data_IF_425389514214
#
_entry.id   IF_425389514214
#
_cell.length_a   1.000
_cell.length_b   1.000
_cell.length_c   1.000
_cell.angle_alpha   90.00
_cell.angle_beta   90.00
_cell.angle_gamma   90.00
#
_symmetry.space_group_name_H-M   'P 1'
#
loop_
_entity.id
_entity.type
_entity.pdbx_description
1 polymer ?
#
# COMPACT_ATOMS: atom_id res chain seq x y z
N UNK A 1 -5.87 -17.87 -0.07
CA UNK A 1 -5.09 -17.95 0.76
C UNK A 1 -4.28 -16.82 0.34
N UNK A 2 -3.37 -16.59 -0.85
CA UNK A 2 -2.20 -16.54 -1.53
C UNK A 2 -2.45 -14.52 -1.78
N UNK A 3 -3.30 -14.02 -1.67
CA UNK A 3 -4.29 -12.94 -2.33
C UNK A 3 -3.63 -11.94 -0.56
N UNK A 4 -3.80 -12.75 0.20
CA UNK A 4 -3.80 -12.07 1.83
C UNK A 4 -2.25 -11.78 1.86
N UNK A 5 -1.21 -12.66 1.68
CA UNK A 5 0.22 -12.84 1.45
C UNK A 5 0.25 -11.78 0.64
N UNK A 6 0.17 -11.54 -0.80
CA UNK A 6 0.65 -10.11 -1.14
C UNK A 6 0.18 -8.85 -0.45
N UNK A 7 -1.03 -9.17 -0.19
CA UNK A 7 -1.80 -7.37 0.30
C UNK A 7 -1.05 -7.13 1.69
N UNK A 8 -0.57 -7.94 2.62
CA UNK A 8 0.02 -7.77 3.80
C UNK A 8 1.85 -7.99 3.34
N UNK A 9 2.14 -7.83 2.43
CA UNK A 9 3.59 -7.78 2.04
C UNK A 9 3.80 -5.95 1.89
N UNK A 10 3.04 -5.60 1.66
CA UNK A 10 3.32 -3.96 1.51
C UNK A 10 2.84 -3.05 3.03
N UNK A 11 3.52 -3.33 3.87
CA UNK A 11 3.20 -2.94 5.54
C UNK A 11 3.12 -1.23 5.25
N UNK A 12 1.93 -0.51 5.73
CA UNK A 12 2.33 0.80 5.57
C UNK A 12 3.47 1.28 6.59
N UNK A 13 3.94 3.08 5.98
CA UNK A 13 4.92 3.25 6.61
C UNK A 13 4.10 3.36 8.23
N UNK A 14 2.92 3.91 8.46
CA UNK A 14 2.28 3.86 9.83
C UNK A 14 2.53 2.91 10.62
N UNK A 15 2.39 1.29 10.60
CA UNK A 15 2.27 0.09 10.81
C UNK A 15 4.21 -0.02 11.81
N UNK A 16 4.90 0.62 10.14
CA UNK A 16 6.74 0.63 10.67
C UNK A 16 6.68 1.79 11.77
N UNK A 17 6.32 2.56 11.92
CA UNK A 17 6.21 3.77 12.62
C UNK A 17 5.78 3.22 13.71
N UNK A 18 4.59 2.99 14.21
CA UNK A 18 4.19 1.82 15.14
C UNK A 18 5.22 1.14 15.96
N UNK A 19 5.43 0.09 15.00
CA UNK A 19 6.98 -0.31 15.83
C UNK A 19 7.85 0.16 16.16
N UNK A 20 9.01 1.27 15.59
CA UNK A 20 9.36 2.04 16.20
C UNK A 20 9.39 2.93 17.10
N UNK A 21 8.09 3.22 17.24
CA UNK A 21 7.32 4.38 18.64
C UNK A 21 7.08 3.27 19.59
N UNK A 22 7.56 2.11 19.75
CA UNK A 22 7.55 0.95 20.77
C UNK A 22 5.72 0.56 21.12
N UNK A 23 4.65 0.76 20.14
CA UNK A 23 3.57 1.14 20.53
C UNK A 23 2.61 -0.36 20.03
N UNK A 24 3.88 -1.18 19.41
CA UNK A 24 3.40 -2.65 18.72
C UNK A 24 3.00 -3.52 20.24
N UNK A 25 2.16 -3.69 21.04
CA UNK A 25 1.46 -4.20 21.63
C UNK A 25 1.68 -5.97 21.52
N UNK A 26 2.74 -6.77 22.22
CA UNK A 26 2.59 -8.02 21.58
C UNK A 26 3.43 -9.12 20.55
N UNK A 27 4.32 -8.14 20.04
CA UNK A 27 5.34 -8.57 19.17
C UNK A 27 6.65 -9.04 19.74
N UNK A 28 7.11 -11.08 19.16
CA UNK A 28 8.28 -10.86 19.92
C UNK A 28 9.64 -10.14 19.10
N UNK A 29 10.62 -9.43 19.89
CA UNK A 29 11.68 -9.04 19.63
C UNK A 29 12.53 -9.78 18.35
N UNK A 30 12.21 -10.86 18.11
CA UNK A 30 12.71 -11.62 17.52
C UNK A 30 11.95 -11.15 15.83
N UNK A 31 10.57 -11.09 15.93
CA UNK A 31 9.64 -10.79 14.82
C UNK A 31 10.07 -9.28 14.09
N UNK A 32 9.88 -8.34 15.74
CA UNK A 32 10.19 -6.95 14.83
C UNK A 32 11.77 -6.72 14.87
N UNK A 33 12.88 -7.63 14.88
CA UNK A 33 13.95 -7.36 14.33
C UNK A 33 13.89 -7.67 12.59
N UNK A 34 13.25 -8.77 12.65
CA UNK A 34 13.56 -9.21 11.32
C UNK A 34 12.53 -8.37 10.16
N UNK A 35 11.33 -7.87 10.76
CA UNK A 35 10.44 -7.00 10.34
C UNK A 35 10.95 -5.33 9.81
N UNK A 36 12.32 -5.17 10.90
CA UNK A 36 12.80 -3.98 10.29
C UNK A 36 14.15 -4.11 9.49
N UNK A 37 14.95 -5.14 9.70
CA UNK A 37 16.07 -5.62 8.77
C UNK A 37 15.27 -5.95 7.35
N UNK A 38 14.24 -6.47 6.86
CA UNK A 38 13.18 -6.35 5.72
C UNK A 38 13.24 -5.12 5.03
N UNK A 39 12.74 -3.98 6.13
CA UNK A 39 12.53 -2.29 5.96
C UNK A 39 13.66 -1.12 6.03
N UNK A 40 14.63 -2.23 6.17
CA UNK A 40 16.18 -1.16 6.65
C UNK A 40 16.53 -0.63 6.05
N UNK A 41 16.21 -1.19 4.50
CA UNK A 41 17.02 -0.13 3.37
C UNK A 41 16.04 1.41 3.05
N UNK A 42 14.46 0.63 2.86
CA UNK A 42 13.34 1.78 2.90
C UNK A 42 13.65 2.83 4.32
N UNK A 43 13.77 2.58 5.33
CA UNK A 43 14.03 3.59 6.55
C UNK A 43 15.55 4.48 5.84
N UNK A 44 16.68 3.51 5.59
CA UNK A 44 17.68 4.68 4.89
C UNK A 44 17.53 5.66 4.30
N UNK A 45 16.91 5.23 3.56
CA UNK A 45 16.48 5.71 2.06
C UNK A 45 15.65 7.33 2.39
N UNK A 46 14.88 6.44 3.54
CA UNK A 46 14.12 7.82 3.93
C UNK A 46 12.71 8.07 2.49
N UNK A 47 12.55 9.56 2.51
CA UNK A 47 12.02 10.06 1.04
C UNK A 47 12.52 9.90 -0.21
N UNK A 48 13.79 9.60 0.00
CA UNK A 48 14.53 9.30 -1.44
C UNK A 48 14.19 7.35 -2.27
N UNK A 49 13.23 6.81 -1.29
CA UNK A 49 12.70 5.95 -1.66
C UNK A 49 11.65 6.01 -2.62
N UNK A 50 10.65 7.18 -2.62
CA UNK A 50 9.91 7.37 -3.54
C UNK A 50 10.51 7.88 -4.91
N UNK A 51 9.97 7.08 -5.79
CA UNK A 51 10.48 7.41 -7.28
C UNK A 51 9.80 8.85 -8.10
N UNK A 52 10.21 9.00 -8.81
CA UNK A 52 9.83 10.04 -9.67
C UNK A 52 8.41 9.50 -10.87
N UNK A 53 7.72 10.00 -11.24
CA UNK A 53 6.69 9.71 -12.64
C UNK A 53 7.19 9.20 -13.57
N UNK A 54 6.92 8.15 -13.73
CA UNK A 54 7.10 7.05 -15.17
C UNK A 54 6.78 7.06 -16.13
N UNK A 55 6.65 6.77 -17.21
CA UNK A 55 6.23 6.51 -18.25
C UNK A 55 5.78 4.88 -18.29
N UNK A 56 7.05 4.06 -17.65
CA UNK A 56 6.75 2.82 -17.56
C UNK A 56 6.09 2.78 -16.12
N UNK A 57 5.78 2.97 -15.01
CA UNK A 57 4.93 2.82 -14.28
C UNK A 57 3.49 2.82 -14.56
N UNK A 58 3.59 4.41 -15.66
CA UNK A 58 2.54 4.32 -15.65
C UNK A 58 1.23 3.29 -17.04
N UNK A 59 2.19 2.60 -17.47
CA UNK A 59 1.82 1.62 -18.27
C UNK A 59 1.56 0.57 -17.68
N UNK A 60 2.07 0.29 -16.61
CA UNK A 60 2.00 -1.27 -15.58
C UNK A 60 0.70 -0.68 -14.71
N UNK A 61 1.18 0.22 -14.00
CA UNK A 61 -0.41 0.74 -13.47
C UNK A 61 -2.10 0.37 -14.35
N UNK A 62 -1.57 1.11 -15.61
CA UNK A 62 -2.97 0.93 -16.80
C UNK A 62 -2.77 -0.84 -17.09
N UNK A 63 -2.07 -1.74 -17.10
CA UNK A 63 -1.96 -3.12 -17.36
C UNK A 63 -2.36 -3.99 -16.48
N UNK A 64 -2.14 -3.44 -14.82
CA UNK A 64 -2.74 -4.39 -14.07
C UNK A 64 -3.94 -4.45 -13.71
N UNK A 65 -4.77 -5.98 -13.80
CA UNK A 65 -5.86 -6.13 -13.77
C UNK A 65 -6.72 -6.00 -12.41
N UNK A 66 -5.39 -6.05 -11.46
CA UNK A 66 -5.75 -6.46 -9.59
C UNK A 66 -6.30 -5.04 -9.15
N UNK A 67 -6.17 -3.58 -9.90
CA UNK A 67 -6.98 -2.68 -9.73
C UNK A 67 -8.28 -2.01 -10.10
N UNK A 68 -8.46 -1.84 -9.29
CA UNK A 68 -10.27 -1.30 -9.73
C UNK A 68 -9.72 -0.25 -10.95
N UNK A 69 -10.78 0.76 -11.74
CA UNK A 69 -10.64 1.50 -12.33
C UNK A 69 -10.97 2.64 -12.00
N UNK A 70 -11.12 2.70 -10.98
CA UNK A 70 -11.28 4.69 -10.32
C UNK A 70 -10.41 4.34 -9.04
N UNK A 71 -9.50 3.38 -9.04
CA UNK A 71 -8.55 3.41 -7.62
C UNK A 71 -7.03 3.93 -8.94
N UNK A 72 -7.23 3.02 -10.61
CA UNK A 72 -6.00 3.49 -11.40
C UNK A 72 -6.04 4.95 -11.05
N UNK A 73 -7.32 5.55 -11.74
CA UNK A 73 -7.66 6.96 -11.99
C UNK A 73 -7.33 7.85 -10.37
N UNK A 74 -7.97 7.58 -9.48
CA UNK A 74 -7.34 8.10 -8.25
C UNK A 74 -6.06 7.93 -8.36
N UNK A 75 -5.49 7.19 -7.96
CA UNK A 75 -3.72 6.82 -7.90
C UNK A 75 -3.05 7.97 -9.06
N UNK A 76 -3.63 7.74 -10.58
CA UNK A 76 -2.92 8.55 -11.45
C UNK A 76 -2.90 10.23 -11.17
N UNK A 77 -3.90 10.49 -10.65
CA UNK A 77 -3.86 11.68 -10.13
C UNK A 77 -3.17 12.45 -8.87
N UNK A 78 -3.17 10.93 -7.78
CA UNK A 78 -2.64 11.37 -6.56
C UNK A 78 -0.94 11.39 -7.29
N UNK A 79 -0.35 10.38 -7.86
CA UNK A 79 1.00 10.41 -8.59
C UNK A 79 1.42 11.77 -9.41
N UNK A 80 0.28 12.32 -10.40
CA UNK A 80 0.66 13.72 -10.62
C UNK A 80 0.51 14.53 -9.27
N UNK A 81 -0.42 14.60 -8.59
CA UNK A 81 -0.09 15.75 -7.62
C UNK A 81 0.88 15.96 -6.51
N UNK A 82 1.26 14.47 -6.23
CA UNK A 82 2.68 14.29 -5.16
C UNK A 82 3.93 14.05 -5.77
N UNK A 83 3.83 14.68 -7.84
CA UNK A 83 5.14 14.09 -8.11
C UNK A 83 5.76 12.35 -8.03
N UNK A 84 4.85 11.58 -7.36
CA UNK A 84 5.29 10.42 -7.29
C UNK A 84 5.10 9.34 -8.19
N UNK A 85 6.04 8.50 -8.40
CA UNK A 85 5.65 7.22 -8.87
C UNK A 85 4.29 6.37 -9.35
N UNK A 86 3.67 5.93 -10.34
CA UNK A 86 2.59 5.71 -10.30
C UNK A 86 2.01 4.42 -9.73
N UNK A 87 3.00 2.95 -9.49
CA UNK A 87 3.05 2.06 -8.64
C UNK A 87 2.98 2.52 -7.17
N UNK A 88 3.96 2.99 -6.80
CA UNK A 88 4.01 3.83 -5.54
C UNK A 88 2.69 4.51 -4.77
N UNK A 89 1.85 5.18 -5.98
CA UNK A 89 1.09 5.86 -5.59
C UNK A 89 -0.47 5.15 -5.53
N UNK A 90 -0.36 4.28 -6.04
CA UNK A 90 -1.62 2.95 -6.11
C UNK A 90 -1.35 1.94 -4.72
N UNK A 91 -0.07 2.34 -4.31
CA UNK A 91 0.86 1.16 -2.84
C UNK A 91 0.22 2.19 -1.88
N UNK A 92 0.38 3.44 -2.05
CA UNK A 92 -0.05 4.01 -0.89
C UNK A 92 -1.85 4.60 -0.56
N UNK A 93 -2.28 4.30 -1.71
CA UNK A 93 -3.71 4.94 -1.79
C UNK A 93 -4.37 3.65 -1.20
N UNK A 94 -4.07 2.00 -1.52
CA UNK A 94 -4.20 0.62 -0.99
C UNK A 94 -3.86 0.89 0.66
N UNK A 95 -2.71 1.32 0.94
CA UNK A 95 -2.93 1.51 2.36
C UNK A 95 -3.52 2.30 3.06
N UNK A 96 -3.90 3.84 2.70
CA UNK A 96 -4.77 4.52 3.30
C UNK A 96 -6.29 4.31 3.32
N UNK A 97 -6.60 3.28 2.05
CA UNK A 97 -7.98 2.60 1.88
C UNK A 97 -8.18 1.38 3.50
N UNK A 98 -7.31 0.95 3.42
CA UNK A 98 -7.17 -0.60 4.52
C UNK A 98 -7.02 0.37 6.05
N UNK A 99 -5.85 1.17 6.33
CA UNK A 99 -5.72 1.64 7.76
C UNK A 99 -6.48 3.10 8.20
N UNK A 100 -6.47 3.85 7.55
CA UNK A 100 -7.31 5.35 7.89
C UNK A 100 -8.54 5.67 7.04
N UNK A 101 -9.13 5.25 5.80
CA UNK A 101 -10.25 5.19 5.57
C UNK A 101 -11.37 4.88 6.75
N UNK A 102 -12.08 5.37 7.16
CA UNK A 102 -13.28 5.35 7.97
C UNK A 102 -14.83 5.91 7.62
N UNK A 103 -14.39 5.25 6.16
CA UNK A 103 -15.97 5.23 5.79
C UNK A 103 -17.12 4.25 6.50
N UNK A 104 -18.15 4.18 6.07
CA UNK A 104 -19.08 3.55 6.61
C UNK A 104 -18.94 1.78 5.62
N UNK A 105 -18.62 1.52 6.66
CA UNK A 105 -18.30 -0.38 6.33
C UNK A 105 -19.12 -1.14 5.21
N UNK A 106 -20.18 -0.33 4.54
CA UNK A 106 -21.05 -0.56 3.55
C UNK A 106 -20.44 -0.37 2.10
N UNK A 107 -19.50 0.80 2.01
CA UNK A 107 -19.03 1.05 0.55
C UNK A 107 -18.07 0.01 -0.26
N UNK A 108 -17.34 -0.29 0.84
CA UNK A 108 -16.07 -1.27 0.74
C UNK A 108 -16.67 -2.49 0.00
N UNK A 109 -17.97 -3.08 0.52
CA UNK A 109 -18.52 -4.29 0.23
C UNK A 109 -18.77 -4.60 -1.00
N UNK A 110 -18.96 -3.29 -1.87
CA UNK A 110 -19.26 -3.11 -3.28
C UNK A 110 -18.32 -3.42 -4.23
N UNK A 111 -17.09 -3.14 -3.42
CA UNK A 111 -15.83 -3.64 -4.43
C UNK A 111 -15.68 -5.10 -4.50
N UNK A 112 -16.39 -6.15 -3.30
CA UNK A 112 -15.85 -7.54 -3.11
C UNK A 112 -17.22 -8.35 -3.59
N UNK A 113 -17.97 -7.53 -3.75
CA UNK A 113 -19.09 -8.59 -3.90
C UNK A 113 -19.03 -8.93 -5.56
N UNK A 114 -18.48 -9.05 -6.39
CA UNK A 114 -18.62 -9.07 -8.12
C UNK A 114 -17.78 -10.18 -7.82
N UNK A 115 -16.99 -11.00 -6.79
CA UNK A 115 -16.40 -12.50 -6.79
C UNK A 115 -16.83 -13.45 -6.04
N UNK A 116 -18.25 -13.69 -5.91
CA UNK A 116 -18.50 -14.90 -5.23
C UNK A 116 -19.42 -15.10 -5.67
N UNK A 117 -20.09 -14.58 -6.71
CA UNK A 117 -21.27 -15.49 -7.52
C UNK A 117 -21.33 -15.66 -8.87
N UNK A 118 -20.24 -16.78 -9.66
CA UNK A 118 -20.22 -16.92 -10.99
C UNK A 118 -18.58 -17.97 -10.94
#
# INVERSE_FOLDING_TARGET
>A
QMLICFLIFHRSNRELWTILLGRSSFREAAQITEELNQHSQRLLEGLSYYKLPSANSAAKVKADKNVSAPLKELALRVSKFLSLDEEQSVQLLQCYLQEDYRGTRDSVKVSRKHRARM
#
